data_IF_231965158298
#
_entry.id   IF_231965158298
#
_cell.length_a   1.000
_cell.length_b   1.000
_cell.length_c   1.000
_cell.angle_alpha   90.00
_cell.angle_beta   90.00
_cell.angle_gamma   90.00
#
_symmetry.space_group_name_H-M   'P 1'
#
loop_
_entity.id
_entity.type
_entity.pdbx_description
1 polymer ?
#
# COMPACT_ATOMS: atom_id res chain seq x y z
N UNK A 1 20.04 -25.12 21.30
CA UNK A 1 19.57 -23.57 21.05
C UNK A 1 19.54 -23.22 19.58
N UNK A 2 18.58 -22.43 19.28
CA UNK A 2 18.62 -22.33 17.65
C UNK A 2 19.20 -21.02 17.58
N UNK A 3 20.18 -21.20 16.80
CA UNK A 3 20.60 -19.86 16.58
C UNK A 3 19.65 -18.52 15.64
N UNK A 4 19.71 -17.64 16.32
CA UNK A 4 18.77 -16.31 15.69
C UNK A 4 19.19 -16.15 14.14
N UNK A 5 18.19 -16.33 13.18
CA UNK A 5 18.08 -15.39 11.78
C UNK A 5 18.99 -14.08 11.85
N UNK A 6 20.31 -13.76 11.81
CA UNK A 6 21.17 -12.40 11.47
C UNK A 6 20.10 -11.99 10.25
N UNK A 7 19.19 -11.06 11.38
CA UNK A 7 18.14 -10.40 10.60
C UNK A 7 19.03 -9.35 9.71
N UNK A 8 18.57 -8.98 8.08
CA UNK A 8 18.95 -7.98 7.42
C UNK A 8 19.47 -7.15 7.80
N UNK A 9 20.74 -7.13 7.90
CA UNK A 9 21.67 -6.06 8.86
C UNK A 9 21.13 -5.08 7.62
N UNK A 10 20.75 -3.89 7.96
CA UNK A 10 20.19 -2.44 7.53
C UNK A 10 21.72 -1.87 6.81
N UNK A 11 21.52 -1.72 5.20
CA UNK A 11 22.45 -1.41 5.30
C UNK A 11 23.17 0.07 5.48
N UNK A 12 24.55 0.21 5.67
CA UNK A 12 24.63 1.41 6.20
C UNK A 12 24.46 3.04 5.23
N UNK A 13 23.94 3.46 6.52
CA UNK A 13 22.77 4.87 6.20
C UNK A 13 24.33 5.44 5.15
N UNK A 14 23.74 5.81 3.80
CA UNK A 14 24.75 6.46 2.88
C UNK A 14 24.74 7.92 3.63
N UNK A 15 26.21 7.99 3.48
CA UNK A 15 26.72 9.26 4.69
C UNK A 15 26.56 10.18 3.99
N UNK A 16 26.22 11.09 2.78
CA UNK A 16 26.33 11.37 1.41
C UNK A 16 25.31 12.21 1.71
N UNK A 17 24.94 14.12 1.33
CA UNK A 17 23.97 14.84 1.70
C UNK A 17 22.74 14.65 0.51
N UNK A 18 21.49 14.58 1.09
CA UNK A 18 20.52 14.30 -0.01
C UNK A 18 20.49 15.34 -0.90
N UNK A 19 20.39 14.89 -2.15
CA UNK A 19 19.81 15.60 -3.53
C UNK A 19 18.50 14.95 -3.93
N UNK A 20 17.83 15.79 -4.57
CA UNK A 20 16.61 15.50 -5.06
C UNK A 20 16.59 15.90 -6.68
N UNK A 21 16.93 14.71 -7.16
CA UNK A 21 16.46 14.73 -8.87
C UNK A 21 15.06 14.78 -9.20
N UNK A 22 15.03 15.87 -10.28
CA UNK A 22 13.76 15.90 -11.06
C UNK A 22 12.86 14.69 -11.52
N UNK A 23 11.75 14.70 -11.83
CA UNK A 23 11.02 13.11 -12.38
C UNK A 23 11.78 13.47 -13.79
N UNK A 24 11.63 14.38 -14.49
CA UNK A 24 12.04 14.58 -15.70
C UNK A 24 13.63 14.27 -15.86
N UNK A 25 14.37 14.34 -14.91
CA UNK A 25 16.30 14.14 -14.98
C UNK A 25 15.92 12.13 -14.66
N UNK A 26 15.21 11.66 -13.87
CA UNK A 26 14.90 10.34 -13.70
C UNK A 26 14.59 9.42 -15.14
N UNK A 27 13.60 10.03 -15.73
CA UNK A 27 13.00 9.94 -17.24
C UNK A 27 13.93 9.91 -18.22
N UNK A 28 14.81 11.04 -18.45
CA UNK A 28 15.72 11.21 -19.28
C UNK A 28 16.68 9.94 -19.36
N UNK A 29 16.82 9.34 -18.06
CA UNK A 29 17.92 8.05 -18.00
C UNK A 29 17.22 6.94 -18.06
N UNK A 30 15.91 7.04 -18.74
CA UNK A 30 15.31 5.28 -19.07
C UNK A 30 15.59 4.50 -20.00
N UNK A 31 16.49 4.91 -21.00
CA UNK A 31 17.22 4.03 -21.66
C UNK A 31 18.54 2.96 -20.63
N UNK A 32 18.46 3.42 -19.60
CA UNK A 32 19.60 2.15 -18.60
C UNK A 32 18.82 1.81 -18.22
N UNK A 33 17.39 1.73 -17.80
CA UNK A 33 16.31 1.07 -17.01
C UNK A 33 16.09 0.01 -17.76
N UNK A 34 16.04 0.86 -19.35
CA UNK A 34 15.46 -0.36 -20.36
C UNK A 34 16.42 -1.64 -20.75
N UNK A 35 17.75 -0.90 -20.86
CA UNK A 35 19.19 -1.89 -20.96
C UNK A 35 18.68 -2.69 -19.70
N UNK A 36 19.14 -2.43 -18.56
CA UNK A 36 19.13 -3.21 -17.60
C UNK A 36 17.65 -4.87 -17.54
N UNK A 37 16.78 -4.25 -18.03
CA UNK A 37 15.59 -5.17 -18.13
C UNK A 37 15.61 -5.53 -19.33
N UNK A 38 16.45 -6.32 -19.73
CA UNK A 38 16.46 -6.74 -20.99
C UNK A 38 16.36 -7.81 -21.23
N UNK A 39 16.76 -8.68 -20.06
CA UNK A 39 16.03 -10.41 -19.60
C UNK A 39 15.06 -10.34 -19.35
N UNK A 40 14.04 -9.38 -18.93
CA UNK A 40 12.59 -9.53 -18.94
C UNK A 40 12.02 -9.51 -20.05
N UNK A 41 11.00 -10.59 -20.18
CA UNK A 41 9.92 -10.73 -21.54
C UNK A 41 9.37 -9.32 -22.05
N UNK A 42 9.69 -9.55 -23.30
CA UNK A 42 8.54 -8.02 -23.68
C UNK A 42 7.11 -8.12 -23.19
N UNK A 43 6.58 -8.88 -23.03
CA UNK A 43 5.13 -8.25 -22.75
C UNK A 43 4.99 -7.43 -21.23
N UNK A 44 6.21 -8.07 -20.23
CA UNK A 44 6.51 -7.76 -18.78
C UNK A 44 6.86 -6.57 -18.66
N UNK A 45 7.84 -6.44 -19.96
CA UNK A 45 9.00 -4.87 -19.64
C UNK A 45 8.48 -3.94 -19.06
N UNK A 46 7.23 -3.39 -19.43
CA UNK A 46 6.31 -2.15 -19.49
C UNK A 46 6.58 -2.05 -18.05
N UNK A 47 5.49 -2.80 -17.37
CA UNK A 47 5.10 -3.00 -15.99
C UNK A 47 6.45 -2.85 -14.91
N UNK A 48 7.11 -3.92 -15.52
CA UNK A 48 9.02 -3.52 -13.97
C UNK A 48 9.55 -2.33 -14.23
N UNK A 49 8.82 -1.76 -15.57
CA UNK A 49 9.82 -0.67 -16.30
C UNK A 49 9.23 1.07 -15.53
N UNK A 50 7.72 0.32 -15.11
CA UNK A 50 6.95 1.14 -14.25
C UNK A 50 7.33 1.49 -12.63
N UNK A 51 7.42 0.16 -12.63
CA UNK A 51 7.51 -0.13 -10.74
C UNK A 51 9.00 0.18 -10.71
N UNK A 52 9.82 0.43 -11.56
CA UNK A 52 11.45 1.11 -11.25
C UNK A 52 11.43 2.64 -11.27
N UNK A 53 10.38 2.67 -12.00
CA UNK A 53 10.19 4.44 -12.12
C UNK A 53 9.84 4.87 -10.71
N UNK A 54 8.42 4.40 -10.73
CA UNK A 54 7.62 4.56 -8.81
C UNK A 54 8.42 4.62 -8.31
N UNK A 55 9.11 3.49 -7.55
CA UNK A 55 10.21 3.01 -6.86
C UNK A 55 11.55 3.96 -6.31
N UNK A 56 12.12 4.02 -8.16
CA UNK A 56 13.05 5.46 -7.50
C UNK A 56 12.24 7.01 -7.90
N UNK A 57 11.27 7.62 -8.28
CA UNK A 57 10.39 8.63 -7.19
C UNK A 57 10.07 8.87 -5.95
N UNK A 58 9.95 7.61 -5.68
CA UNK A 58 9.30 7.32 -4.13
C UNK A 58 10.40 7.45 -3.46
N UNK A 59 11.31 6.84 -3.77
CA UNK A 59 13.14 6.57 -2.90
C UNK A 59 13.57 8.39 -3.16
N UNK A 60 13.12 8.78 -4.04
CA UNK A 60 13.74 10.49 -4.32
C UNK A 60 12.79 11.05 -2.92
N UNK A 61 11.54 11.62 -3.52
CA UNK A 61 11.01 11.90 -1.49
C UNK A 61 11.17 11.18 -0.44
N UNK A 62 11.46 10.55 -0.21
CA UNK A 62 11.80 9.98 1.04
C UNK A 62 13.45 10.50 1.51
N UNK A 63 14.64 10.96 0.54
CA UNK A 63 15.69 11.24 0.37
C UNK A 63 16.35 10.04 0.41
N UNK A 64 16.26 9.20 -0.14
CA UNK A 64 17.21 7.77 -0.10
C UNK A 64 18.15 8.20 -1.39
N UNK A 65 18.40 9.14 -2.44
CA UNK A 65 18.55 9.17 -3.27
C UNK A 65 20.37 10.40 -2.23
N UNK A 66 21.14 9.72 -2.45
CA UNK A 66 22.81 10.29 -1.77
C UNK A 66 23.70 10.18 -2.93
N UNK A 67 23.94 10.65 -3.40
CA UNK A 67 25.04 9.83 -4.47
C UNK A 67 26.47 10.48 -3.80
N UNK A 68 27.82 9.74 -3.80
CA UNK A 68 29.23 10.66 -3.61
C UNK A 68 29.34 12.31 -4.46
N UNK A 69 29.06 12.97 -3.28
CA UNK A 69 30.04 14.53 -3.97
C UNK A 69 30.79 14.35 -5.28
N UNK A 70 31.62 13.58 -5.14
CA UNK A 70 33.33 13.31 -6.05
C UNK A 70 32.47 12.73 -7.21
N UNK A 71 31.05 12.11 -7.42
CA UNK A 71 30.80 11.29 -8.90
C UNK A 71 29.98 12.45 -9.63
N UNK A 72 30.12 12.18 -10.88
CA UNK A 72 29.72 13.37 -11.98
C UNK A 72 27.68 12.84 -11.77
N UNK A 73 26.81 13.84 -11.46
CA UNK A 73 25.81 13.89 -11.33
C UNK A 73 24.90 13.10 -12.06
N UNK A 74 25.08 12.50 -13.22
CA UNK A 74 24.52 12.07 -14.43
C UNK A 74 25.25 10.76 -14.03
N UNK A 75 26.29 10.27 -14.33
CA UNK A 75 26.90 9.07 -13.66
C UNK A 75 26.57 8.57 -12.37
N UNK A 76 26.04 9.45 -11.78
CA UNK A 76 25.72 8.77 -10.29
C UNK A 76 24.35 8.39 -9.99
N UNK A 77 23.64 9.00 -10.71
CA UNK A 77 22.01 9.03 -11.10
C UNK A 77 22.04 7.66 -12.25
N UNK A 78 22.40 7.33 -13.22
CA UNK A 78 22.53 6.08 -13.47
C UNK A 78 22.84 4.96 -12.83
N UNK A 79 23.99 4.96 -12.69
CA UNK A 79 24.20 4.36 -11.52
C UNK A 79 23.65 3.57 -9.98
N UNK A 80 22.76 4.29 -9.49
CA UNK A 80 21.61 4.43 -8.64
C UNK A 80 20.47 3.57 -9.18
N UNK A 81 19.99 4.07 -10.39
CA UNK A 81 19.02 3.64 -11.36
C UNK A 81 19.01 2.13 -11.77
N UNK A 82 20.25 1.82 -12.30
CA UNK A 82 20.59 0.70 -12.41
C UNK A 82 20.65 -0.43 -11.56
N UNK A 83 20.82 -0.23 -10.03
CA UNK A 83 20.73 -0.79 -8.60
C UNK A 83 19.64 -0.85 -8.54
N UNK A 84 18.48 -0.25 -9.23
CA UNK A 84 16.85 -0.35 -8.53
C UNK A 84 16.47 -0.74 -9.94
N UNK A 85 17.09 -1.15 -11.09
CA UNK A 85 16.38 -1.52 -12.17
C UNK A 85 16.93 -3.29 -11.47
N UNK A 86 18.06 -3.92 -11.41
CA UNK A 86 18.44 -4.65 -11.03
C UNK A 86 17.74 -5.37 -10.02
N UNK A 87 17.47 -5.04 -8.92
CA UNK A 87 17.44 -5.62 -7.39
C UNK A 87 15.60 -5.81 -8.31
N UNK A 88 14.90 -4.83 -9.01
CA UNK A 88 13.57 -5.46 -9.61
C UNK A 88 13.25 -6.36 -10.67
N UNK A 89 14.01 -6.37 -11.38
CA UNK A 89 14.63 -7.33 -12.09
C UNK A 89 14.38 -8.76 -11.30
N UNK A 90 15.72 -8.83 -10.24
CA UNK A 90 15.79 -9.97 -9.38
C UNK A 90 14.56 -10.40 -8.83
N UNK A 91 13.76 -9.65 -8.19
CA UNK A 91 12.33 -9.93 -7.94
C UNK A 91 11.20 -10.27 -9.09
N UNK A 92 11.31 -10.28 -9.97
CA UNK A 92 10.87 -10.47 -10.96
C UNK A 92 10.80 -12.11 -11.10
N UNK A 93 12.04 -12.30 -11.32
CA UNK A 93 12.67 -13.20 -11.84
C UNK A 93 12.40 -14.28 -10.51
N UNK A 94 12.72 -14.28 -9.39
CA UNK A 94 11.98 -14.61 -7.58
C UNK A 94 10.81 -15.39 -7.92
N UNK A 95 10.41 -14.08 -8.23
CA UNK A 95 8.69 -14.35 -8.08
C UNK A 95 7.71 -15.46 -9.69
N UNK A 96 8.73 -15.21 -10.68
CA UNK A 96 8.37 -15.99 -11.68
C UNK A 96 8.57 -17.22 -11.45
N UNK A 97 9.84 -17.56 -10.96
CA UNK A 97 10.61 -19.08 -10.43
C UNK A 97 9.54 -19.90 -9.66
N UNK A 98 9.00 -19.09 -8.78
CA UNK A 98 8.16 -19.12 -7.75
C UNK A 98 6.71 -19.74 -7.83
N UNK A 99 6.41 -18.94 -9.11
CA UNK A 99 4.44 -18.85 -9.82
C UNK A 99 4.73 -20.13 -10.29
N UNK A 100 5.44 -20.17 -11.29
CA UNK A 100 5.15 -21.35 -12.26
C UNK A 100 4.12 -21.10 -13.35
N UNK A 101 3.62 -19.78 -13.32
CA UNK A 101 2.76 -19.54 -13.92
C UNK A 101 3.08 -19.73 -15.21
N UNK A 102 2.38 -20.20 -16.79
CA UNK A 102 2.02 -20.25 -17.85
C UNK A 102 1.45 -18.93 -18.05
N UNK A 103 2.10 -18.13 -18.69
CA UNK A 103 0.82 -16.72 -19.02
C UNK A 103 -0.31 -17.31 -20.33
N UNK A 104 -1.55 -17.04 -19.93
CA UNK A 104 -2.43 -17.33 -21.25
C UNK A 104 -2.71 -16.03 -22.08
N UNK A 105 -3.07 -16.79 -23.43
CA UNK A 105 -3.49 -15.73 -24.44
C UNK A 105 -4.57 -14.97 -23.94
N UNK A 106 -5.30 -15.44 -23.24
CA UNK A 106 -6.90 -14.97 -22.78
C UNK A 106 -7.21 -14.84 -21.19
N UNK A 107 -6.05 -14.22 -20.19
CA UNK A 107 -5.77 -14.59 -18.70
C UNK A 107 -7.12 -14.31 -18.16
N UNK A 108 -7.98 -13.76 -18.92
CA UNK A 108 -9.56 -12.91 -18.70
C UNK A 108 -10.93 -14.30 -18.42
N UNK A 109 -10.72 -15.04 -19.99
CA UNK A 109 -11.15 -15.85 -20.31
C UNK A 109 -11.06 -17.56 -19.60
N UNK A 110 -9.95 -17.66 -18.42
CA UNK A 110 -10.08 -18.66 -17.65
C UNK A 110 -10.30 -17.91 -15.95
N UNK A 111 -10.07 -17.35 -15.99
CA UNK A 111 -11.14 -16.22 -14.29
C UNK A 111 -12.21 -17.12 -14.61
N UNK A 112 -12.39 -17.96 -13.58
CA UNK A 112 -13.52 -17.87 -12.57
C UNK A 112 -13.67 -16.45 -12.06
N UNK A 113 -14.69 -15.96 -12.21
CA UNK A 113 -15.12 -14.70 -11.94
C UNK A 113 -14.79 -14.55 -10.31
N UNK A 114 -13.85 -13.33 -9.94
CA UNK A 114 -13.31 -13.42 -8.98
C UNK A 114 -14.47 -13.48 -7.62
N UNK A 115 -14.25 -15.09 -6.86
CA UNK A 115 -15.06 -15.19 -6.06
C UNK A 115 -14.37 -14.84 -5.18
N UNK A 116 -14.56 -13.27 -4.46
CA UNK A 116 -14.23 -12.47 -3.57
C UNK A 116 -14.96 -11.14 -3.49
N UNK A 117 -14.91 -10.67 -2.32
CA UNK A 117 -15.91 -9.36 -2.39
C UNK A 117 -15.18 -8.62 -3.03
N UNK A 118 -16.35 -7.75 -4.12
CA UNK A 118 -15.55 -6.43 -4.79
C UNK A 118 -14.92 -5.62 -4.65
N UNK A 119 -14.15 -5.56 -5.07
CA UNK A 119 -12.67 -3.88 -5.03
C UNK A 119 -13.60 -2.85 -4.66
N UNK A 120 -14.51 -2.64 -5.32
CA UNK A 120 -15.77 -1.62 -4.83
C UNK A 120 -16.25 -1.42 -3.51
N UNK A 121 -16.38 -2.54 -3.14
CA UNK A 121 -17.27 -2.91 -2.17
C UNK A 121 -16.08 -2.70 -1.09
N UNK A 122 -14.81 -3.23 -1.40
CA UNK A 122 -13.60 -3.26 -0.16
C UNK A 122 -13.33 -1.98 -0.08
N UNK A 123 -13.04 -0.69 -0.98
CA UNK A 123 -13.08 0.51 -1.40
C UNK A 123 -14.48 1.28 -0.12
N UNK A 124 -15.42 1.11 -0.73
CA UNK A 124 -16.71 1.49 0.15
C UNK A 124 -16.57 1.13 1.50
N UNK A 125 -16.16 -0.04 2.21
CA UNK A 125 -15.93 -0.70 3.16
C UNK A 125 -15.16 0.02 4.28
N UNK A 126 -13.86 0.49 3.30
CA UNK A 126 -12.54 1.17 4.28
C UNK A 126 -13.20 2.15 4.48
N UNK A 127 -13.95 2.97 3.54
CA UNK A 127 -14.45 4.98 4.17
C UNK A 127 -15.08 4.85 5.33
N UNK A 128 -16.09 3.92 5.09
CA UNK A 128 -17.05 3.58 6.48
C UNK A 128 -16.22 3.32 7.35
N UNK A 129 -15.24 2.24 7.05
CA UNK A 129 -14.07 1.86 8.62
C UNK A 129 -13.82 3.39 9.38
N UNK A 130 -12.73 4.08 7.79
CA UNK A 130 -12.62 5.27 8.92
C UNK A 130 -13.28 6.43 9.42
N UNK A 131 -14.17 6.47 8.49
CA UNK A 131 -15.74 7.38 9.02
C UNK A 131 -15.79 7.01 10.67
N UNK A 132 -15.99 5.60 10.92
CA UNK A 132 -15.82 5.13 12.35
C UNK A 132 -15.02 5.29 13.60
N UNK A 133 -13.47 5.61 12.65
CA UNK A 133 -12.49 5.31 13.58
C UNK A 133 -12.41 6.89 14.17
N UNK A 134 -12.81 7.61 13.51
CA UNK A 134 -13.20 9.11 13.90
C UNK A 134 -14.33 9.67 14.74
N UNK A 135 -14.94 8.78 14.91
CA UNK A 135 -16.55 8.89 16.15
C UNK A 135 -15.44 8.75 17.76
N UNK A 136 -15.98 9.67 18.11
CA UNK A 136 -15.87 9.50 19.92
C UNK A 136 -16.28 7.72 20.27
N UNK A 137 -15.76 7.30 21.55
CA UNK A 137 -15.12 6.30 21.63
C UNK A 137 -16.85 5.94 22.13
N UNK A 138 -17.79 6.66 23.27
CA UNK A 138 -19.21 6.27 22.92
C UNK A 138 -19.96 5.99 21.96
N UNK A 139 -19.62 7.02 20.92
CA UNK A 139 -20.30 6.38 19.77
C UNK A 139 -20.18 5.47 19.16
N UNK A 140 -18.78 5.08 18.67
CA UNK A 140 -18.61 4.08 18.24
C UNK A 140 -18.92 2.83 19.06
N UNK A 141 -18.60 2.64 20.18
CA UNK A 141 -19.55 1.66 21.14
C UNK A 141 -20.84 1.69 20.67
N UNK A 142 -21.80 2.73 20.84
CA UNK A 142 -23.20 2.68 20.66
C UNK A 142 -23.46 1.93 19.42
N UNK A 143 -22.74 2.12 18.40
CA UNK A 143 -23.05 1.85 16.76
C UNK A 143 -22.74 -0.14 16.55
N UNK A 144 -21.85 -0.35 17.09
CA UNK A 144 -21.21 -1.77 17.58
C UNK A 144 -22.27 -2.50 18.67
N UNK A 145 -23.01 -2.23 19.28
CA UNK A 145 -23.62 -2.52 19.67
C UNK A 145 -24.83 -3.16 19.11
N UNK A 146 -25.26 -3.34 17.68
CA UNK A 146 -26.07 -3.53 17.10
C UNK A 146 -25.67 -4.73 16.19
N UNK A 147 -24.40 -4.85 16.17
CA UNK A 147 -23.71 -6.18 15.83
C UNK A 147 -23.37 -7.46 17.18
N UNK A 148 -23.68 -6.54 18.23
CA UNK A 148 -23.99 -7.93 19.21
C UNK A 148 -24.82 -8.82 19.36
N UNK A 149 -24.45 -10.21 19.61
CA UNK A 149 -25.54 -11.04 19.71
C UNK A 149 -27.01 -10.55 20.88
N UNK A 150 -26.61 -9.55 22.12
CA UNK A 150 -26.90 -9.18 23.05
C UNK A 150 -28.21 -8.21 22.33
N UNK A 151 -29.15 -8.30 23.01
CA UNK A 151 -30.14 -6.72 22.56
C UNK A 151 -29.47 -5.53 22.99
N UNK A 152 -30.18 -4.50 23.01
CA UNK A 152 -30.07 -3.35 22.95
C UNK A 152 -30.37 -2.97 24.46
N UNK A 153 -31.21 -3.97 25.07
CA UNK A 153 -31.61 -3.52 26.23
C UNK A 153 -30.77 -4.16 27.39
N UNK A 154 -30.30 -5.24 26.89
CA UNK A 154 -29.06 -6.30 27.32
C UNK A 154 -27.75 -5.06 27.70
N UNK A 155 -27.39 -4.49 26.50
CA UNK A 155 -26.34 -3.85 26.55
C UNK A 155 -26.18 -2.28 27.18
N UNK A 156 -27.44 -1.77 27.47
CA UNK A 156 -27.96 -0.59 28.48
C UNK A 156 -28.01 -1.38 29.90
N UNK A 157 -28.29 -2.72 30.50
CA UNK A 157 -27.96 -3.03 31.67
C UNK A 157 -26.43 -3.28 31.97
N UNK A 158 -25.58 -3.47 31.09
CA UNK A 158 -24.25 -3.83 30.77
C UNK A 158 -23.35 -2.49 31.72
N UNK A 159 -24.24 -1.62 30.70
CA UNK A 159 -23.22 -0.08 30.79
C UNK A 159 -24.03 0.39 32.21
N UNK A 160 -25.15 0.00 32.81
CA UNK A 160 -25.62 0.84 34.36
C UNK A 160 -26.70 1.96 33.17
N UNK A 161 -27.27 1.72 32.51
CA UNK A 161 -27.55 3.01 31.70
C UNK A 161 -29.19 2.06 31.18
N UNK A 162 -30.06 3.42 30.93
CA UNK A 162 -31.57 2.96 30.99
C UNK A 162 -31.90 2.75 29.40
N UNK A 163 -32.56 2.21 29.25
CA UNK A 163 -32.77 1.55 27.51
C UNK A 163 -32.95 2.53 26.86
N UNK A 164 -33.69 3.81 27.36
CA UNK A 164 -33.91 4.59 26.57
C UNK A 164 -32.83 5.70 26.16
N UNK A 165 -32.08 5.47 27.51
CA UNK A 165 -31.03 6.61 26.65
C UNK A 165 -29.96 5.76 25.73
N UNK A 166 -29.86 4.41 26.58
CA UNK A 166 -29.11 3.53 25.12
C UNK A 166 -29.77 3.35 23.62
N UNK A 167 -30.95 3.69 23.83
CA UNK A 167 -31.44 4.14 22.12
C UNK A 167 -31.17 5.46 21.38
N UNK A 168 -31.69 6.82 22.29
CA UNK A 168 -31.42 8.14 21.95
C UNK A 168 -29.45 7.96 21.94
N UNK A 169 -28.46 7.55 22.62
CA UNK A 169 -27.15 7.14 22.16
C UNK A 169 -26.91 6.93 20.68
N UNK A 170 -27.43 5.18 20.75
CA UNK A 170 -27.79 4.91 19.27
C UNK A 170 -28.30 5.75 18.10
N UNK A 171 -29.39 6.47 18.24
CA UNK A 171 -29.39 7.29 17.44
C UNK A 171 -29.02 8.46 16.62
N UNK A 172 -28.34 9.39 18.06
CA UNK A 172 -27.41 10.22 17.97
C UNK A 172 -25.94 9.67 17.13
N UNK A 173 -25.74 8.93 17.59
CA UNK A 173 -24.32 8.53 17.14
C UNK A 173 -24.38 7.59 15.12
N UNK A 174 -25.96 7.38 15.00
CA UNK A 174 -26.13 7.11 13.65
C UNK A 174 -26.02 8.43 12.61
N UNK A 175 -26.81 9.34 13.09
CA UNK A 175 -26.67 10.27 12.46
C UNK A 175 -25.17 11.21 12.29
N UNK A 176 -24.71 11.04 13.58
CA UNK A 176 -23.14 11.45 13.58
C UNK A 176 -22.55 10.63 12.33
N UNK A 177 -22.51 9.57 12.49
CA UNK A 177 -22.23 8.70 11.17
C UNK A 177 -22.39 8.79 9.84
N UNK A 178 -23.64 9.38 9.57
CA UNK A 178 -24.54 9.80 8.37
C UNK A 178 -23.46 10.85 8.03
N UNK A 179 -23.70 12.24 8.97
CA UNK A 179 -23.24 13.46 8.41
C UNK A 179 -21.72 13.02 8.13
N UNK A 180 -20.66 12.37 8.22
CA UNK A 180 -19.68 12.25 8.14
C UNK A 180 -19.42 11.92 6.58
N UNK A 181 -20.21 10.19 6.47
CA UNK A 181 -20.01 9.98 5.23
C UNK A 181 -20.61 10.93 3.90
N UNK A 182 -21.28 11.72 4.21
CA UNK A 182 -22.06 12.72 3.16
C UNK A 182 -21.15 13.95 2.98
N UNK A 183 -20.21 14.23 4.02
CA UNK A 183 -19.39 14.84 3.96
C UNK A 183 -17.69 15.13 2.75
N UNK A 184 -17.62 13.05 2.58
CA UNK A 184 -16.76 12.64 1.99
C UNK A 184 -17.28 12.52 0.69
N UNK A 185 -19.14 12.43 0.14
CA UNK A 185 -19.20 11.83 -1.15
C UNK A 185 -19.69 13.64 -1.56
#
# INVERSE_FOLDING_TARGET
MKRPRKGAKSQPTARHPRKKPTITAILAERGIIVATLAGIPKRDRADVEQAVLIGAWSAVKRGKYRPDPKDEPRAALRKWLHGISWRQAGKYFEAAYTRRVILDPQPLGRLREPVGIDLHAQIEAREVLEALAELPDWQREALLSVNDPESLVAYARRRGMKPGTAASRLRIAREALALRLRRWR
#
